data_IF_414104927398
#
_entry.id   IF_414104927398
#
_cell.length_a   1.000
_cell.length_b   1.000
_cell.length_c   1.000
_cell.angle_alpha   90.00
_cell.angle_beta   90.00
_cell.angle_gamma   90.00
#
_symmetry.space_group_name_H-M   'P 1'
#
loop_
_entity.id
_entity.type
_entity.pdbx_description
1 polymer ?
#
# COMPACT_ATOMS: atom_id res chain seq x y z
N UNK A 1 3.79 0.40 -28.49
CA UNK A 1 3.76 1.24 -26.91
C UNK A 1 2.50 0.84 -26.33
N UNK A 2 3.34 1.44 -25.33
CA UNK A 2 2.22 1.04 -23.54
C UNK A 2 1.32 2.82 -23.75
N UNK A 3 0.07 2.10 -23.74
CA UNK A 3 -0.73 3.20 -23.71
C UNK A 3 -1.56 3.08 -22.68
N UNK A 4 -1.26 2.54 -21.56
CA UNK A 4 -1.28 1.94 -19.99
C UNK A 4 -2.11 3.74 -19.32
N UNK A 5 -3.57 3.32 -18.84
CA UNK A 5 -3.99 4.79 -18.98
C UNK A 5 -4.48 4.57 -17.33
N UNK A 6 -3.42 5.27 -16.03
CA UNK A 6 -4.19 4.91 -14.97
C UNK A 6 -5.13 6.72 -14.80
N UNK A 7 -5.85 6.78 -13.29
CA UNK A 7 -6.57 7.38 -12.88
C UNK A 7 -5.85 8.25 -12.10
N UNK A 8 -6.84 9.91 -11.89
CA UNK A 8 -5.82 10.51 -11.38
C UNK A 8 -5.71 10.10 -10.01
N UNK A 9 -6.65 9.23 -9.19
CA UNK A 9 -5.74 9.03 -8.01
C UNK A 9 -4.58 8.32 -8.02
N UNK A 10 -4.43 7.47 -9.19
CA UNK A 10 -3.46 6.46 -9.30
C UNK A 10 -2.10 7.10 -9.52
N UNK A 11 -2.30 8.50 -10.18
CA UNK A 11 -1.72 9.23 -10.83
C UNK A 11 -0.91 10.12 -9.15
N UNK A 12 -1.75 10.47 -8.53
CA UNK A 12 -1.26 10.51 -6.95
C UNK A 12 -0.48 10.50 -6.10
N UNK A 13 -0.83 8.99 -6.33
CA UNK A 13 0.05 7.75 -5.03
C UNK A 13 0.97 7.51 -5.71
N UNK A 14 1.67 7.50 -7.50
CA UNK A 14 2.45 7.95 -7.92
C UNK A 14 3.56 8.87 -7.26
N UNK A 15 3.13 10.41 -7.46
CA UNK A 15 3.61 11.14 -6.68
C UNK A 15 4.25 11.31 -5.34
N UNK A 16 2.99 10.89 -4.47
CA UNK A 16 3.71 10.59 -3.17
C UNK A 16 4.31 9.59 -3.23
N UNK A 17 4.32 8.35 -4.33
CA UNK A 17 5.42 7.59 -3.68
C UNK A 17 7.01 8.42 -3.98
N UNK A 18 6.96 8.98 -5.18
CA UNK A 18 8.09 9.56 -5.56
C UNK A 18 8.85 10.47 -4.44
N UNK A 19 7.83 11.16 -3.61
CA UNK A 19 8.14 11.86 -2.22
C UNK A 19 8.62 11.48 -1.23
N UNK A 20 7.96 10.13 -1.08
CA UNK A 20 8.41 9.50 0.21
C UNK A 20 9.47 8.60 -0.33
N UNK A 21 10.10 8.28 -1.30
CA UNK A 21 11.44 7.70 -1.22
C UNK A 21 12.33 9.07 -1.33
N UNK A 22 12.14 10.12 -1.01
CA UNK A 22 13.02 10.52 -1.20
C UNK A 22 12.94 11.34 0.27
N UNK A 23 12.66 10.87 1.06
CA UNK A 23 12.19 11.09 2.64
C UNK A 23 10.84 12.10 3.14
N UNK A 24 9.82 12.52 2.47
CA UNK A 24 9.15 13.48 2.79
C UNK A 24 8.03 12.28 3.87
N UNK A 25 8.28 12.54 5.02
CA UNK A 25 7.44 11.95 6.32
C UNK A 25 5.60 12.11 5.27
N UNK A 26 5.19 13.14 5.48
CA UNK A 26 4.52 13.78 4.76
C UNK A 26 3.55 12.88 4.01
N UNK A 27 4.59 12.77 3.02
CA UNK A 27 3.84 11.74 1.91
C UNK A 27 3.80 10.51 2.18
N UNK A 28 4.89 10.17 3.68
CA UNK A 28 4.20 8.40 3.61
C UNK A 28 2.85 8.40 4.48
N UNK A 29 2.63 9.68 5.47
CA UNK A 29 1.37 9.59 6.17
C UNK A 29 0.32 9.52 5.46
N UNK A 30 -0.12 10.67 4.12
CA UNK A 30 -1.05 10.46 2.93
C UNK A 30 -1.13 8.81 2.13
N UNK A 31 -0.19 8.61 2.15
CA UNK A 31 -0.56 6.72 1.85
C UNK A 31 -1.00 6.03 2.56
N UNK A 32 -0.80 6.20 4.08
CA UNK A 32 -1.26 5.27 5.00
C UNK A 32 -3.16 6.46 5.17
N UNK A 33 -3.38 7.22 4.96
CA UNK A 33 -4.48 7.70 5.02
C UNK A 33 -4.94 7.34 4.20
N UNK A 34 -4.83 7.47 2.62
CA UNK A 34 -5.95 6.79 1.92
C UNK A 34 -6.06 5.49 1.78
N UNK A 35 -5.23 4.76 2.19
CA UNK A 35 -5.31 3.34 1.80
C UNK A 35 -5.61 2.87 3.27
N UNK A 36 -5.44 2.70 4.50
CA UNK A 36 -5.31 1.92 5.98
C UNK A 36 -6.74 1.63 6.17
N UNK A 37 -8.27 2.34 5.67
CA UNK A 37 -9.20 1.92 5.71
C UNK A 37 -9.74 0.38 5.28
N UNK A 38 -9.32 0.91 3.78
CA UNK A 38 -9.42 -0.29 3.02
C UNK A 38 -8.81 -1.54 3.32
N UNK A 39 -7.55 -1.51 3.03
CA UNK A 39 -6.73 -2.05 3.40
C UNK A 39 -7.23 -3.23 5.11
N UNK A 40 -7.31 -2.36 6.09
CA UNK A 40 -7.94 -3.02 7.21
C UNK A 40 -9.04 -3.99 7.16
N UNK A 41 -10.15 -3.73 6.20
CA UNK A 41 -11.28 -4.20 6.10
C UNK A 41 -10.67 -5.33 5.23
N UNK A 42 -10.11 -5.10 3.97
CA UNK A 42 -9.83 -6.84 3.18
C UNK A 42 -9.08 -7.30 4.51
N UNK A 43 -8.13 -7.37 5.01
CA UNK A 43 -7.18 -8.20 5.95
C UNK A 43 -8.57 -8.76 6.76
N UNK A 44 -9.37 -7.97 6.94
CA UNK A 44 -10.09 -8.60 8.22
C UNK A 44 -11.18 -9.56 7.35
N UNK A 45 -11.51 -9.29 6.61
CA UNK A 45 -12.13 -10.60 5.80
C UNK A 45 -11.17 -11.90 6.03
N UNK A 46 -10.20 -11.71 5.54
CA UNK A 46 -8.84 -12.65 5.37
C UNK A 46 -8.70 -13.46 6.83
N UNK A 47 -8.09 -12.63 8.09
CA UNK A 47 -7.57 -12.77 8.95
C UNK A 47 -9.40 -13.22 10.30
N UNK A 48 -10.35 -12.32 10.20
CA UNK A 48 -11.16 -12.43 11.08
C UNK A 48 -10.99 -12.25 12.36
N UNK A 49 -9.95 -11.61 13.08
CA UNK A 49 -9.80 -11.12 14.22
C UNK A 49 -9.37 -9.69 14.00
N UNK A 50 -9.50 -8.32 14.92
CA UNK A 50 -9.65 -7.74 14.93
C UNK A 50 -8.03 -6.81 15.12
N UNK A 51 -7.31 -7.38 16.43
CA UNK A 51 -6.48 -7.41 16.46
C UNK A 51 -5.54 -7.39 15.98
N UNK A 52 -5.41 -8.82 15.34
CA UNK A 52 -4.62 -9.56 14.36
C UNK A 52 -4.54 -8.61 13.18
N UNK A 53 -5.86 -8.13 12.42
CA UNK A 53 -6.12 -7.52 11.46
C UNK A 53 -5.65 -5.93 11.46
N UNK A 54 -5.45 -5.38 13.03
CA UNK A 54 -4.66 -4.03 13.02
C UNK A 54 -3.29 -4.26 12.79
N UNK A 55 -2.89 -5.48 13.87
CA UNK A 55 -1.03 -5.49 13.71
C UNK A 55 -1.06 -6.15 12.25
N UNK A 56 -2.12 -6.65 11.03
CA UNK A 56 -0.72 -6.57 9.94
C UNK A 56 -1.52 -5.62 9.02
N UNK A 57 -2.24 -4.94 9.40
CA UNK A 57 -2.26 -3.89 8.38
C UNK A 57 -1.29 -2.65 8.56
N UNK A 58 -1.00 -2.34 10.50
CA UNK A 58 0.41 -1.74 10.29
C UNK A 58 1.79 -2.60 9.69
N UNK A 59 1.73 -4.09 9.64
CA UNK A 59 2.72 -4.91 9.26
C UNK A 59 2.45 -4.28 7.58
N UNK A 60 1.45 -4.15 7.06
CA UNK A 60 1.74 -4.40 5.68
C UNK A 60 2.31 -3.03 4.91
N UNK A 61 1.85 -1.65 6.05
CA UNK A 61 2.06 -0.39 5.41
C UNK A 61 3.58 -0.53 5.65
N UNK A 62 4.57 -1.19 6.44
CA UNK A 62 5.90 -1.52 7.08
C UNK A 62 6.79 -1.82 5.98
N UNK A 63 6.29 -3.16 5.66
CA UNK A 63 6.92 -3.51 4.61
C UNK A 63 6.78 -2.97 3.34
N UNK A 64 5.46 -2.32 2.93
CA UNK A 64 5.88 -1.38 1.76
C UNK A 64 7.07 -0.68 1.87
N UNK A 65 6.50 0.50 2.68
CA UNK A 65 7.41 1.63 2.65
C UNK A 65 8.74 0.80 2.86
N UNK A 66 9.14 0.06 3.57
CA UNK A 66 10.77 -0.24 3.56
C UNK A 66 10.75 -0.99 2.46
N UNK A 67 10.64 -1.67 1.65
CA UNK A 67 10.47 -1.69 -0.09
C UNK A 67 9.78 -0.91 -1.07
N UNK A 68 9.85 0.40 -0.75
CA UNK A 68 9.63 1.50 -1.68
C UNK A 68 10.39 1.57 -2.86
N UNK A 69 11.74 1.48 -2.89
CA UNK A 69 12.13 1.52 -3.92
C UNK A 69 12.37 0.77 -5.06
N UNK A 70 11.70 -1.13 -4.89
CA UNK A 70 10.87 -1.51 -5.57
C UNK A 70 9.96 -1.48 -5.92
N UNK A 71 9.14 -1.05 -6.14
CA UNK A 71 7.96 -0.34 -6.69
C UNK A 71 8.02 0.12 -7.68
N UNK A 72 7.57 -0.41 -9.15
CA UNK A 72 7.62 -0.06 -10.14
C UNK A 72 5.94 0.60 -10.56
N UNK A 73 6.45 1.80 -11.75
CA UNK A 73 4.72 2.10 -12.10
C UNK A 73 4.28 1.54 -13.40
N UNK A 74 4.74 0.47 -12.90
CA UNK A 74 3.45 -0.96 -13.81
C UNK A 74 2.59 -1.06 -14.15
N UNK A 75 2.06 -1.03 -12.44
CA UNK A 75 0.77 -0.99 -11.84
C UNK A 75 0.58 -0.15 -11.01
N UNK A 76 -0.25 0.32 -10.25
CA UNK A 76 -0.73 0.90 -9.02
C UNK A 76 0.12 0.63 -8.44
N UNK A 77 -0.34 1.56 -7.22
CA UNK A 77 0.68 1.98 -5.93
C UNK A 77 -0.59 0.90 -5.13
N UNK A 78 -1.65 0.86 -5.14
CA UNK A 78 -2.62 0.13 -4.51
C UNK A 78 -2.63 -1.64 -4.68
N UNK A 79 -2.65 -1.45 -6.01
CA UNK A 79 -2.17 -3.24 -6.41
C UNK A 79 -0.89 -3.96 -5.68
N UNK A 80 -0.03 -3.07 -5.76
CA UNK A 80 1.30 -3.91 -4.73
C UNK A 80 1.19 -3.78 -3.87
N UNK A 81 0.60 -2.80 -3.06
CA UNK A 81 0.30 -2.74 -1.68
C UNK A 81 -0.67 -3.81 -0.88
N UNK A 82 -1.70 -3.61 -1.99
CA UNK A 82 -2.73 -4.92 -1.04
C UNK A 82 -2.37 -6.28 -1.86
N UNK A 83 -0.98 -6.45 -2.79
CA UNK A 83 -0.95 -7.69 -2.81
C UNK A 83 0.34 -8.04 -1.62
N UNK A 84 1.26 -7.33 -0.63
CA UNK A 84 2.23 -7.43 -0.15
C UNK A 84 1.29 -7.49 1.38
N UNK A 85 0.01 -7.04 1.53
CA UNK A 85 -0.73 -7.37 2.63
C UNK A 85 -1.66 -8.67 2.55
N UNK A 86 -1.94 -9.15 1.13
CA UNK A 86 -2.55 -10.66 0.91
C UNK A 86 -1.46 -11.75 1.12
N UNK A 87 -0.23 -11.35 0.75
CA UNK A 87 0.61 -12.57 0.76
C UNK A 87 0.92 -12.43 2.31
N UNK A 88 1.29 -10.93 3.10
CA UNK A 88 1.39 -11.38 4.20
C UNK A 88 0.10 -12.57 5.32
N UNK A 89 -0.95 -12.31 4.91
CA UNK A 89 -2.16 -12.66 5.71
C UNK A 89 -2.12 -14.67 5.63
N UNK A 90 -1.25 -14.58 4.08
CA UNK A 90 -0.99 -15.97 3.93
C UNK A 90 -0.14 -16.55 4.92
N UNK A 91 1.04 -15.86 4.90
CA UNK A 91 1.62 -16.24 5.61
C UNK A 91 1.63 -16.39 7.10
N UNK A 92 0.93 -15.89 7.55
CA UNK A 92 0.50 -15.74 8.93
C UNK A 92 -0.59 -16.92 10.04
#
# INVERSE_FOLDING_TARGET
EDNKEFSQKALYDFKLVELAKNGDQNAFAELMKRYNRSLYHTILKMIRNVDDAEDLTIEAFAKAFKNLDKFKEDYTFSTWLFRIATNNCIDF
#
